data_IF_055071984869
#
_entry.id   IF_055071984869
#
_cell.length_a   1.000
_cell.length_b   1.000
_cell.length_c   1.000
_cell.angle_alpha   90.00
_cell.angle_beta   90.00
_cell.angle_gamma   90.00
#
_symmetry.space_group_name_H-M   'P 1'
#
loop_
_entity.id
_entity.type
_entity.pdbx_description
1 polymer ?
#
# COMPACT_ATOMS: atom_id res chain seq x y z
N UNK A 1 -11.54 -6.03 7.66
CA UNK A 1 -13.15 -5.71 7.67
C UNK A 1 -13.33 -5.28 9.15
N UNK A 2 -13.30 -3.93 9.72
CA UNK A 2 -13.88 -4.10 11.01
C UNK A 2 -15.32 -4.19 10.73
N UNK A 3 -16.40 -4.42 12.26
CA UNK A 3 -17.11 -4.88 11.95
C UNK A 3 -17.90 -3.52 11.18
N UNK A 4 -17.67 -2.24 11.35
CA UNK A 4 -18.13 -1.28 11.05
C UNK A 4 -18.49 -0.97 10.14
N UNK A 5 -17.88 -1.64 9.24
CA UNK A 5 -17.81 -0.97 7.67
C UNK A 5 -19.11 -2.33 7.10
N UNK A 6 -19.27 -3.64 7.98
CA UNK A 6 -19.76 -4.73 7.39
C UNK A 6 -21.57 -3.95 6.91
N UNK A 7 -22.09 -3.32 7.31
CA UNK A 7 -23.49 -2.80 7.00
C UNK A 7 -23.40 -1.90 5.64
N UNK A 8 -22.32 -0.96 5.49
CA UNK A 8 -22.11 -0.27 4.22
C UNK A 8 -22.03 -0.75 3.38
N UNK A 9 -21.20 -1.92 3.74
CA UNK A 9 -20.63 -2.92 2.38
C UNK A 9 -21.72 -3.50 1.65
N UNK A 10 -22.83 -4.23 3.16
CA UNK A 10 -24.08 -4.98 2.19
C UNK A 10 -24.75 -4.18 1.90
N UNK A 11 -25.02 -3.03 2.13
CA UNK A 11 -25.80 -1.90 1.33
C UNK A 11 -25.29 -1.62 -0.05
N UNK A 12 -23.95 -1.50 -0.32
CA UNK A 12 -23.46 -1.42 -1.81
C UNK A 12 -23.53 -2.29 -2.36
N UNK A 13 -23.01 -3.62 -1.88
CA UNK A 13 -23.67 -4.81 -2.78
C UNK A 13 -24.65 -4.91 -3.11
N UNK A 14 -25.80 -4.95 -2.50
CA UNK A 14 -27.39 -4.92 -3.27
C UNK A 14 -27.57 -3.70 -4.19
N UNK A 15 -26.99 -2.59 -4.46
CA UNK A 15 -26.81 -2.03 -5.23
C UNK A 15 -26.33 -2.39 -6.78
N UNK A 16 -25.15 -3.05 -6.56
CA UNK A 16 -24.14 -3.60 -7.35
C UNK A 16 -24.72 -4.73 -7.57
N UNK A 17 -25.96 -5.19 -7.15
CA UNK A 17 -26.67 -6.82 -7.84
C UNK A 17 -26.31 -7.56 -7.14
N UNK A 18 -25.63 -7.69 -6.26
CA UNK A 18 -24.71 -9.01 -5.19
C UNK A 18 -23.49 -9.00 -4.91
N UNK A 19 -22.91 -8.10 -5.68
CA UNK A 19 -21.61 -8.02 -5.07
C UNK A 19 -20.93 -8.82 -4.12
N UNK A 20 -19.80 -9.89 -4.21
CA UNK A 20 -19.55 -10.68 -3.16
C UNK A 20 -18.95 -9.27 -2.16
N UNK A 21 -18.99 -9.66 -0.58
CA UNK A 21 -18.44 -9.10 0.44
C UNK A 21 -18.11 -9.99 1.15
N UNK A 22 -16.51 -9.72 1.37
CA UNK A 22 -15.44 -10.13 1.69
C UNK A 22 -14.87 -9.69 3.26
N UNK A 23 -15.18 -10.20 4.43
CA UNK A 23 -14.95 -9.88 6.15
C UNK A 23 -13.93 -10.78 6.28
N UNK A 24 -13.38 -9.87 7.27
CA UNK A 24 -12.51 -10.72 8.88
C UNK A 24 -13.08 -11.48 9.91
N UNK A 25 -14.35 -11.72 9.34
CA UNK A 25 -15.75 -12.92 9.88
C UNK A 25 -15.00 -13.54 9.43
N UNK A 26 -15.11 -14.00 8.35
CA UNK A 26 -14.89 -15.07 7.29
C UNK A 26 -13.63 -15.15 6.96
N UNK A 27 -12.43 -14.72 6.81
CA UNK A 27 -11.24 -14.59 6.51
C UNK A 27 -10.08 -14.29 7.26
N UNK A 28 -8.92 -14.97 7.14
CA UNK A 28 -7.98 -14.34 7.85
C UNK A 28 -7.23 -13.05 7.00
N UNK A 29 -6.10 -12.29 7.81
CA UNK A 29 -6.00 -11.72 7.65
C UNK A 29 -4.74 -12.22 6.12
N UNK A 30 -4.42 -13.33 5.60
CA UNK A 30 -3.53 -13.17 4.75
C UNK A 30 -4.24 -13.77 3.16
N UNK A 31 -5.49 -14.52 3.67
CA UNK A 31 -7.02 -14.78 2.85
C UNK A 31 -6.66 -13.70 2.16
N UNK A 32 -7.51 -12.82 3.12
CA UNK A 32 -7.83 -10.65 2.56
C UNK A 32 -6.76 -10.31 1.78
N UNK A 33 -5.43 -10.31 2.30
CA UNK A 33 -4.40 -10.03 1.48
C UNK A 33 -3.82 -10.29 0.15
N UNK A 34 -4.24 -11.83 -0.02
CA UNK A 34 -3.74 -12.29 -1.28
C UNK A 34 -5.28 -11.54 -2.10
N UNK A 35 -6.42 -11.81 -1.76
CA UNK A 35 -7.43 -11.27 -2.58
C UNK A 35 -7.60 -9.52 -2.87
N UNK A 36 -6.99 -9.16 -2.24
CA UNK A 36 -6.57 -7.96 -2.51
C UNK A 36 -5.59 -7.20 -3.42
N UNK A 37 -4.33 -8.33 -3.66
CA UNK A 37 -3.16 -8.62 -4.50
C UNK A 37 -3.81 -9.28 -6.02
N UNK A 38 -5.05 -9.99 -5.85
CA UNK A 38 -5.57 -10.47 -7.45
C UNK A 38 -6.60 -9.67 -8.05
N UNK A 39 -7.00 -8.53 -7.06
CA UNK A 39 -7.77 -7.22 -7.85
C UNK A 39 -6.86 -6.79 -9.13
N UNK A 40 -7.69 -6.31 -10.32
CA UNK A 40 -7.48 -5.45 -11.20
C UNK A 40 -6.72 -3.94 -11.13
N UNK A 41 -7.84 -3.48 -9.77
CA UNK A 41 -7.91 -2.30 -9.48
C UNK A 41 -8.34 -2.23 -8.19
N UNK A 42 -8.23 -1.28 -7.36
CA UNK A 42 -9.18 -1.04 -6.29
C UNK A 42 -9.13 0.51 -5.67
N UNK A 43 -10.46 1.25 -4.80
CA UNK A 43 -10.28 2.14 -4.29
C UNK A 43 -10.22 1.62 -2.99
N UNK A 44 -9.97 2.27 -2.02
CA UNK A 44 -10.13 2.36 -0.73
C UNK A 44 -9.83 3.52 0.06
N UNK A 45 -10.72 3.28 1.16
CA UNK A 45 -10.68 4.27 2.39
C UNK A 45 -9.70 3.82 3.52
N UNK A 46 -9.05 2.81 3.46
CA UNK A 46 -8.39 2.28 4.55
C UNK A 46 -6.62 2.03 3.96
N UNK A 47 -5.86 2.81 4.76
CA UNK A 47 -4.63 3.17 4.04
C UNK A 47 -3.94 1.76 3.92
N UNK A 48 -3.60 0.38 5.23
CA UNK A 48 -3.48 -1.08 4.57
C UNK A 48 -4.26 -2.00 3.53
N UNK A 49 -5.25 -0.86 2.78
CA UNK A 49 -5.90 -1.83 2.00
C UNK A 49 -4.54 -1.33 0.63
N UNK A 50 -4.73 -0.05 0.87
CA UNK A 50 -3.39 0.34 -0.37
C UNK A 50 -2.21 0.28 -0.29
N UNK A 51 -2.11 0.02 0.57
CA UNK A 51 -0.48 -0.36 1.31
C UNK A 51 -0.27 -1.97 0.84
N UNK A 52 -1.26 -3.13 1.23
CA UNK A 52 -0.68 -4.24 1.35
C UNK A 52 -0.91 -4.88 -0.24
N UNK A 53 -1.41 -4.29 -0.73
CA UNK A 53 -2.11 -4.58 -2.50
C UNK A 53 -0.65 -4.46 -3.59
N UNK A 54 0.49 -2.71 -3.02
CA UNK A 54 1.08 -2.53 -3.33
C UNK A 54 2.35 -3.34 -4.33
N UNK A 55 2.65 -4.30 -3.34
CA UNK A 55 3.64 -5.45 -3.61
C UNK A 55 3.14 -5.82 -5.37
N UNK A 56 2.19 -6.48 -5.18
CA UNK A 56 1.59 -6.83 -6.13
C UNK A 56 0.89 -6.12 -7.48
N UNK A 57 1.60 -4.69 -7.69
CA UNK A 57 1.06 -3.83 -8.23
C UNK A 57 -0.71 -3.29 -8.95
N UNK A 58 -1.48 -3.23 -7.84
CA UNK A 58 -2.84 -3.36 -8.22
C UNK A 58 -2.70 -1.74 -8.43
N UNK A 59 -3.01 -1.34 -9.23
CA UNK A 59 -3.71 0.30 -9.76
C UNK A 59 -4.99 0.75 -8.62
N UNK A 60 -4.72 1.82 -8.00
CA UNK A 60 -5.17 1.94 -6.63
C UNK A 60 -5.32 3.37 -6.08
N UNK A 61 -6.29 4.05 -5.81
CA UNK A 61 -6.80 4.85 -5.89
C UNK A 61 -7.44 5.19 -4.15
N UNK A 62 -7.38 6.36 -3.92
CA UNK A 62 -7.57 6.40 -2.21
C UNK A 62 -8.83 7.69 -1.86
N UNK A 63 -9.44 7.27 -0.74
CA UNK A 63 -10.39 8.18 -0.52
C UNK A 63 -10.57 8.45 1.22
N UNK A 64 -9.73 9.39 1.13
CA UNK A 64 -9.08 9.83 2.55
C UNK A 64 -9.98 10.83 3.29
N UNK A 65 -10.03 10.47 4.77
CA UNK A 65 -10.46 11.26 5.89
C UNK A 65 -9.46 12.61 6.42
N UNK A 66 -8.32 11.77 6.43
CA UNK A 66 -6.83 12.30 7.59
C UNK A 66 -5.50 12.38 6.07
N UNK A 67 -4.35 12.35 6.42
CA UNK A 67 -3.17 12.81 6.10
C UNK A 67 -2.59 11.36 5.33
N UNK A 68 -2.88 10.47 5.87
CA UNK A 68 -2.06 8.96 5.67
C UNK A 68 -2.37 8.26 4.44
N UNK A 69 -3.49 8.88 3.38
CA UNK A 69 -3.45 7.81 2.23
C UNK A 69 -3.33 9.45 1.43
N UNK A 70 -3.47 10.52 2.25
CA UNK A 70 -3.16 12.09 1.55
C UNK A 70 -1.37 11.62 1.06
N UNK A 71 -0.46 11.48 1.85
CA UNK A 71 0.61 11.54 1.77
C UNK A 71 1.25 10.32 1.37
N UNK A 72 0.78 9.07 1.28
CA UNK A 72 0.72 8.02 0.58
C UNK A 72 1.01 8.03 -1.18
N UNK A 73 -0.77 9.14 -1.61
CA UNK A 73 -0.59 9.17 -2.95
C UNK A 73 0.17 10.09 -3.50
N UNK A 74 0.48 11.40 -3.07
CA UNK A 74 1.84 12.34 -2.56
C UNK A 74 3.28 11.27 -2.84
N UNK A 75 3.61 10.74 -2.39
CA UNK A 75 4.82 9.67 -2.03
C UNK A 75 5.00 9.04 -3.60
N UNK A 76 3.77 8.25 -3.84
CA UNK A 76 3.83 7.39 -4.93
C UNK A 76 3.45 8.07 -6.55
N UNK A 77 3.71 9.67 -6.30
CA UNK A 77 3.27 10.82 -7.30
C UNK A 77 2.09 10.25 -7.96
N UNK A 78 0.94 10.29 -7.08
CA UNK A 78 -0.50 10.07 -7.78
C UNK A 78 -1.52 10.35 -6.83
N UNK A 79 -1.32 12.13 -7.01
CA UNK A 79 -1.46 12.68 -5.91
C UNK A 79 -3.54 13.01 -6.80
N UNK A 80 -3.23 12.85 -7.87
CA UNK A 80 -4.55 12.86 -8.88
C UNK A 80 -5.55 11.68 -8.65
N UNK A 81 -5.34 10.53 -7.77
CA UNK A 81 -6.04 9.27 -7.35
C UNK A 81 -6.29 9.50 -6.31
N UNK A 82 -6.55 10.99 -5.39
CA UNK A 82 -6.87 10.70 -4.21
C UNK A 82 -8.58 11.67 -4.12
N UNK A 83 -9.01 11.32 -3.30
CA UNK A 83 -10.64 11.92 -2.61
C UNK A 83 -10.70 11.98 -1.66
N UNK A 84 -11.63 13.12 -1.02
CA UNK A 84 -12.41 13.65 0.23
C UNK A 84 -13.32 12.68 0.20
N UNK A 85 -13.53 12.48 1.62
CA UNK A 85 -15.00 11.85 1.99
C UNK A 85 -16.12 12.89 1.78
N UNK A 86 -15.80 14.49 2.10
CA UNK A 86 -16.44 15.40 1.77
C UNK A 86 -16.92 16.37 0.64
N UNK A 87 -16.33 15.81 -0.13
CA UNK A 87 -16.33 15.91 -1.54
C UNK A 87 -17.82 16.37 -2.11
N UNK A 88 -18.35 17.43 -2.21
CA UNK A 88 -19.79 17.73 -2.65
C UNK A 88 -20.31 16.20 -4.42
N UNK A 89 -19.01 16.34 -5.39
CA UNK A 89 -18.99 16.01 -6.43
C UNK A 89 -18.22 15.07 -6.25
N UNK A 90 -18.66 14.15 -4.96
CA UNK A 90 -17.27 13.07 -4.79
C UNK A 90 -17.85 11.21 -5.83
N UNK A 91 -19.59 11.27 -5.88
CA UNK A 91 -19.68 10.21 -6.72
C UNK A 91 -18.84 10.70 -7.90
N UNK A 92 -19.21 11.49 -8.85
CA UNK A 92 -18.63 12.42 -10.24
C UNK A 92 -17.26 11.89 -10.51
N UNK A 93 -16.39 12.17 -9.72
CA UNK A 93 -14.96 12.25 -9.32
C UNK A 93 -14.43 10.81 -9.09
N UNK A 94 -15.38 10.21 -8.58
CA UNK A 94 -15.17 8.36 -8.32
C UNK A 94 -15.31 8.03 -9.27
N UNK A 95 -16.20 8.05 -10.15
CA UNK A 95 -16.24 7.45 -11.89
C UNK A 95 -15.30 7.54 -12.61
N UNK A 96 -14.68 8.85 -12.53
CA UNK A 96 -13.83 9.52 -13.61
C UNK A 96 -12.52 8.60 -13.02
N UNK A 97 -12.30 8.48 -11.92
CA UNK A 97 -11.25 7.68 -11.28
C UNK A 97 -11.46 6.01 -11.23
N UNK A 98 -12.15 5.99 -11.28
CA UNK A 98 -12.64 4.39 -11.41
C UNK A 98 -11.81 3.91 -13.31
N UNK A 99 -12.55 4.99 -14.12
CA UNK A 99 -11.83 5.13 -15.43
C UNK A 99 -10.70 5.14 -15.64
N UNK A 100 -9.53 6.06 -14.97
CA UNK A 100 -8.75 6.36 -14.88
C UNK A 100 -7.66 4.86 -14.34
N UNK A 101 -7.81 4.53 -13.37
CA UNK A 101 -7.32 3.23 -12.82
C UNK A 101 -7.73 1.79 -13.78
N UNK A 102 -8.11 2.37 -14.50
CA UNK A 102 -8.55 1.42 -15.72
C UNK A 102 -7.39 0.98 -16.89
N UNK A 103 -8.09 2.85 -17.72
CA UNK A 103 -7.27 2.95 -18.89
C UNK A 103 -5.93 3.33 -18.69
N UNK A 104 -5.44 3.59 -17.87
CA UNK A 104 -3.60 4.30 -17.06
C UNK A 104 -3.30 3.23 -16.26
N UNK A 105 -3.91 2.18 -16.05
CA UNK A 105 -3.21 0.69 -14.93
C UNK A 105 -1.60 0.93 -15.13
N UNK A 106 -1.24 0.27 -16.78
CA UNK A 106 0.50 0.55 -16.54
C UNK A 106 1.12 2.03 -15.72
N UNK A 107 0.49 3.06 -16.34
CA UNK A 107 1.47 4.23 -15.27
C UNK A 107 1.26 4.24 -14.02
N UNK A 108 0.10 3.81 -13.85
CA UNK A 108 0.15 3.64 -11.92
C UNK A 108 0.59 2.98 -11.67
N UNK A 109 1.26 1.38 -12.29
CA UNK A 109 1.69 0.15 -11.83
C UNK A 109 3.20 0.68 -11.58
N UNK A 110 3.11 1.09 -12.76
CA UNK A 110 4.70 1.81 -12.42
C UNK A 110 5.84 2.56 -11.44
N UNK A 111 4.53 3.90 -11.33
CA UNK A 111 4.70 4.54 -9.86
C UNK A 111 4.43 3.71 -8.54
N UNK A 112 3.85 3.07 -8.37
CA UNK A 112 3.76 2.03 -7.30
C UNK A 112 4.77 1.06 -7.17
N UNK A 113 5.43 0.86 -8.41
CA UNK A 113 6.95 0.01 -8.10
C UNK A 113 8.25 0.60 -7.77
N UNK A 114 7.91 1.86 -8.28
CA UNK A 114 9.42 2.71 -8.23
C UNK A 114 9.28 3.07 -6.27
N UNK A 115 8.15 3.15 -5.57
CA UNK A 115 7.61 4.02 -4.12
C UNK A 115 7.62 2.27 -3.62
N UNK A 116 7.60 1.19 -3.75
CA UNK A 116 7.54 0.13 -3.09
C UNK A 116 9.48 -0.36 -2.74
N UNK A 117 9.45 -0.03 -4.02
CA UNK A 117 11.56 -0.42 -3.82
C UNK A 117 12.35 1.03 -3.18
N UNK A 118 11.68 2.36 -3.37
CA UNK A 118 12.26 3.45 -2.49
C UNK A 118 11.68 3.01 -1.21
N UNK A 119 10.60 3.04 -0.82
CA UNK A 119 10.57 2.42 0.65
C UNK A 119 10.89 0.68 0.70
N UNK A 120 11.81 0.54 0.27
CA UNK A 120 12.09 -0.31 1.15
C UNK A 120 13.34 -0.10 1.73
N UNK A 121 14.24 0.83 0.38
CA UNK A 121 15.07 1.19 1.12
C UNK A 121 15.51 2.32 2.00
N UNK A 122 14.64 2.97 2.00
CA UNK A 122 13.69 4.17 3.30
C UNK A 122 14.24 3.28 4.95
N UNK A 123 13.40 2.05 4.60
CA UNK A 123 12.79 1.42 5.83
C UNK A 123 14.29 0.84 6.38
N UNK A 124 15.16 0.17 5.50
CA UNK A 124 16.75 -0.39 5.48
C UNK A 124 17.70 0.76 6.11
N UNK A 125 17.30 1.77 5.56
CA UNK A 125 18.41 3.25 6.24
C UNK A 125 17.65 3.45 7.62
N UNK A 126 16.33 3.47 8.11
CA UNK A 126 15.96 3.36 9.49
C UNK A 126 16.00 2.47 9.93
N UNK A 127 16.32 1.02 9.81
CA UNK A 127 17.57 0.48 10.60
C UNK A 127 18.82 0.90 10.89
N UNK A 128 19.35 1.07 10.09
CA UNK A 128 21.04 1.88 10.22
C UNK A 128 21.15 2.99 11.30
N UNK A 129 19.96 3.90 11.22
CA UNK A 129 20.07 5.46 11.98
C UNK A 129 19.75 4.48 13.35
N UNK A 130 19.03 3.29 13.38
CA UNK A 130 18.35 3.20 15.02
C UNK A 130 19.31 2.22 15.48
N UNK A 131 20.22 1.44 14.86
CA UNK A 131 21.51 0.81 15.24
C UNK A 131 22.44 1.95 15.90
N UNK A 132 22.23 3.04 15.10
CA UNK A 132 23.63 4.53 15.73
C UNK A 132 22.95 4.80 16.77
N UNK A 133 21.56 4.86 16.99
CA UNK A 133 21.29 5.48 17.89
C UNK A 133 21.41 4.41 19.30
N UNK A 134 21.17 3.55 18.71
CA UNK A 134 21.49 2.33 19.99
C UNK A 134 22.63 2.25 20.83
N UNK A 135 23.93 2.10 19.67
CA UNK A 135 25.12 2.67 20.16
C UNK A 135 25.70 3.40 21.16
N UNK A 136 24.72 4.86 20.65
CA UNK A 136 25.25 5.81 21.42
C UNK A 136 24.54 5.71 22.81
N UNK A 137 23.43 5.48 23.08
CA UNK A 137 23.24 5.46 24.41
C UNK A 137 23.28 3.74 25.09
N UNK A 138 24.07 2.86 24.30
CA UNK A 138 24.26 1.82 24.64
C UNK A 138 25.39 1.47 24.16
N UNK A 139 26.57 1.64 24.71
CA UNK A 139 27.80 1.40 23.71
C UNK A 139 28.06 0.12 24.15
N UNK A 140 27.38 -0.52 25.08
CA UNK A 140 28.33 -1.92 25.01
C UNK A 140 27.33 -3.22 24.63
N UNK A 141 25.68 -2.53 24.02
CA UNK A 141 25.00 -3.62 22.83
C UNK A 141 25.73 -4.24 22.04
N UNK A 142 25.11 -5.04 22.09
CA UNK A 142 26.25 -6.21 20.89
C UNK A 142 25.15 -5.87 19.32
N UNK A 143 26.49 -5.28 18.52
CA UNK A 143 25.78 -4.87 17.22
C UNK A 143 26.69 -6.03 16.19
N UNK A 144 25.45 -6.35 15.04
CA UNK A 144 26.53 -7.25 13.87
C UNK A 144 27.43 -6.41 13.62
N UNK A 145 28.94 -7.29 12.99
CA UNK A 145 29.64 -7.07 12.61
C UNK A 145 29.79 -7.53 11.26
N UNK A 146 30.90 -6.79 10.18
CA UNK A 146 31.16 -6.89 9.30
C UNK A 146 30.44 -6.14 8.23
N UNK A 147 30.43 -6.47 7.45
CA UNK A 147 29.96 -5.84 5.95
C UNK A 147 28.53 -5.89 5.78
N UNK A 148 27.88 -5.28 5.54
CA UNK A 148 26.57 -5.22 5.46
C UNK A 148 25.92 -4.59 4.68
N UNK A 149 25.05 -5.52 3.72
CA UNK A 149 23.59 -4.28 2.79
C UNK A 149 23.25 -3.87 3.34
N UNK A 150 22.43 -2.61 2.52
CA UNK A 150 21.22 -2.24 3.28
C UNK A 150 20.25 -3.54 3.24
N UNK A 151 20.14 -4.56 2.66
CA UNK A 151 18.96 -5.19 2.50
C UNK A 151 19.35 -6.33 3.94
N UNK A 152 20.29 -6.15 5.04
CA UNK A 152 20.90 -7.10 6.32
C UNK A 152 19.57 -5.94 7.22
N UNK A 153 19.24 -4.85 6.84
CA UNK A 153 17.91 -4.08 8.08
C UNK A 153 16.93 -4.53 7.59
N UNK A 154 16.98 -5.15 6.46
CA UNK A 154 14.96 -5.73 6.58
C UNK A 154 14.81 -7.35 6.96
N UNK A 155 13.09 -7.50 6.80
CA UNK A 155 12.90 -8.75 7.11
C UNK A 155 13.34 -9.38 5.93
N UNK A 156 12.98 -10.85 5.59
CA UNK A 156 13.28 -11.98 4.58
C UNK A 156 12.34 -11.14 3.63
N UNK A 157 12.82 -11.11 2.31
CA UNK A 157 12.20 -10.26 1.29
C UNK A 157 11.77 -11.59 0.24
N UNK A 158 10.68 -11.38 -0.04
CA UNK A 158 9.33 -12.42 -1.10
C UNK A 158 9.88 -12.78 -2.40
N UNK A 159 10.19 -13.67 -3.12
CA UNK A 159 10.75 -13.41 -4.38
C UNK A 159 10.14 -12.06 -5.05
N UNK A 160 8.73 -12.02 -4.61
CA UNK A 160 8.13 -11.26 -5.58
C UNK A 160 8.40 -9.67 -5.25
N UNK A 161 9.00 -9.51 -4.02
CA UNK A 161 9.68 -8.07 -3.56
C UNK A 161 10.58 -7.88 -4.40
N UNK A 162 11.36 -9.47 -3.94
CA UNK A 162 12.79 -9.35 -4.85
C UNK A 162 12.95 -9.00 -6.35
N UNK A 163 12.05 -9.29 -7.33
CA UNK A 163 11.79 -9.08 -8.64
C UNK A 163 11.47 -7.72 -8.99
N UNK A 164 10.26 -6.74 -7.83
CA UNK A 164 10.22 -5.36 -7.94
C UNK A 164 11.42 -4.97 -7.55
N UNK A 165 12.28 -5.42 -6.54
CA UNK A 165 13.45 -4.69 -6.46
C UNK A 165 14.39 -4.50 -7.45
N UNK A 166 14.95 -5.65 -8.57
CA UNK A 166 15.50 -5.94 -9.70
C UNK A 166 15.05 -4.87 -10.67
N UNK A 167 13.19 -5.07 -10.92
CA UNK A 167 12.92 -4.23 -11.84
C UNK A 167 13.04 -2.42 -11.18
N UNK A 168 13.03 -2.20 -10.19
CA UNK A 168 12.73 -0.10 -9.59
C UNK A 168 13.40 -0.27 -9.11
N UNK A 169 14.53 -0.77 -8.80
CA UNK A 169 15.68 -0.14 -8.10
C UNK A 169 16.74 0.41 -9.06
N UNK A 170 16.70 1.43 -9.52
CA UNK A 170 17.70 2.44 -10.00
C UNK A 170 18.86 2.77 -9.22
N UNK A 171 19.61 2.94 -9.42
CA UNK A 171 20.50 3.66 -8.47
C UNK A 171 20.69 5.04 -8.60
#
# INVERSE_FOLDING_TARGET
MEKLDTEACHVVSGKLGGAPVISSGDYDMYQLVSILRSCRMMVSSRYHGIVTCMPSLVASAGVTMDERIRNLMHERGHSDLLLTVDDPDLEEKLVIILGKLNTESERIREGIGQTVARNLKVMARMGVFFEEHLQKCYPDFPIRKGLQGWEDYLPPLSPNLKKLLENYSRD
#
